data_IF_638342655840
#
_entry.id   IF_638342655840
#
_cell.length_a   1.000
_cell.length_b   1.000
_cell.length_c   1.000
_cell.angle_alpha   90.00
_cell.angle_beta   90.00
_cell.angle_gamma   90.00
#
_symmetry.space_group_name_H-M   'P 1'
#
loop_
_entity.id
_entity.type
_entity.pdbx_description
1 polymer ?
#
# COMPACT_ATOMS: atom_id res chain seq x y z
N UNK A 1 42.80 20.09 59.66
CA UNK A 1 42.52 18.81 58.67
C UNK A 1 41.37 18.61 58.29
N UNK A 2 40.90 19.55 57.15
CA UNK A 2 41.05 19.04 55.61
C UNK A 2 40.66 16.95 55.23
N UNK A 3 39.13 17.05 54.87
CA UNK A 3 38.84 16.69 54.27
C UNK A 3 37.86 16.99 53.36
N UNK A 4 37.82 17.00 52.06
CA UNK A 4 37.09 17.81 51.28
C UNK A 4 37.07 16.04 50.34
N UNK A 5 35.68 15.45 50.48
CA UNK A 5 35.03 14.32 49.81
C UNK A 5 34.23 15.21 48.56
N UNK A 6 35.53 15.22 47.81
CA UNK A 6 34.65 15.15 46.16
C UNK A 6 34.15 14.08 45.94
N UNK A 7 32.69 14.08 46.18
CA UNK A 7 31.70 13.07 45.91
C UNK A 7 31.65 13.76 44.24
N UNK A 8 32.25 13.21 43.05
CA UNK A 8 31.74 13.14 41.94
C UNK A 8 30.21 12.30 41.83
N UNK A 9 29.74 13.49 41.46
CA UNK A 9 28.50 13.15 41.44
C UNK A 9 28.52 12.31 40.00
N UNK A 10 28.49 11.08 39.99
CA UNK A 10 27.91 9.93 38.98
C UNK A 10 26.95 10.25 38.68
N UNK A 11 25.60 11.36 38.35
CA UNK A 11 24.81 10.81 37.48
C UNK A 11 24.98 11.04 36.47
N UNK A 12 23.99 9.92 36.10
CA UNK A 12 24.27 9.11 34.83
C UNK A 12 23.39 9.83 34.33
N UNK A 13 24.57 10.81 33.15
CA UNK A 13 24.22 11.90 31.86
C UNK A 13 22.90 10.67 30.85
N UNK A 14 23.11 9.86 31.08
CA UNK A 14 21.41 8.91 30.05
C UNK A 14 20.86 9.14 30.92
N UNK A 15 20.11 9.31 32.02
CA UNK A 15 19.07 9.66 32.37
C UNK A 15 18.09 10.88 32.13
N UNK A 16 18.93 11.90 32.15
CA UNK A 16 18.35 13.35 31.75
C UNK A 16 18.07 13.57 30.41
N UNK A 17 19.01 12.96 29.42
CA UNK A 17 19.07 12.64 27.99
C UNK A 17 17.27 11.64 27.94
N UNK A 18 17.45 10.73 28.71
CA UNK A 18 16.08 10.07 28.43
C UNK A 18 14.96 10.27 28.93
N UNK A 19 15.32 11.58 29.97
CA UNK A 19 13.72 12.47 30.61
C UNK A 19 13.57 13.24 29.71
N UNK A 20 14.78 13.79 29.20
CA UNK A 20 14.01 15.11 27.90
C UNK A 20 13.40 14.61 27.02
N UNK A 21 14.04 13.42 26.30
CA UNK A 21 13.96 12.75 24.74
C UNK A 21 12.35 12.42 24.81
N UNK A 22 11.56 12.12 26.28
CA UNK A 22 10.58 10.88 26.72
C UNK A 22 9.38 12.27 26.95
N UNK A 23 10.15 13.61 27.70
CA UNK A 23 9.53 14.77 27.62
C UNK A 23 8.86 15.07 26.63
N UNK A 24 10.11 15.67 25.58
CA UNK A 24 9.98 15.81 24.23
C UNK A 24 9.10 14.93 23.53
N UNK A 25 8.90 13.70 23.39
CA UNK A 25 8.12 13.00 22.43
C UNK A 25 6.74 12.86 23.23
N UNK A 26 6.50 13.08 24.44
CA UNK A 26 5.09 13.41 24.66
C UNK A 26 4.94 14.76 24.46
N UNK A 27 5.53 15.75 24.31
CA UNK A 27 5.18 16.93 24.24
C UNK A 27 4.87 16.98 22.73
N UNK A 28 5.58 16.75 21.60
CA UNK A 28 5.76 16.33 20.09
C UNK A 28 4.00 15.51 20.04
N UNK A 29 4.03 14.09 21.16
CA UNK A 29 2.77 13.29 20.87
C UNK A 29 1.71 14.08 21.13
N UNK A 30 1.56 14.79 22.19
CA UNK A 30 0.42 16.19 22.15
C UNK A 30 0.46 17.27 21.51
N UNK A 31 1.32 18.07 21.19
CA UNK A 31 1.87 19.26 20.39
C UNK A 31 1.14 19.01 19.15
N UNK A 32 1.76 17.85 18.37
CA UNK A 32 1.55 17.62 17.37
C UNK A 32 0.13 16.47 16.59
N UNK A 33 -0.39 16.46 17.40
CA UNK A 33 -1.78 14.88 16.94
C UNK A 33 -2.05 15.45 16.23
N UNK A 34 -2.38 14.92 15.33
CA UNK A 34 -3.49 14.75 13.71
C UNK A 34 -4.64 15.11 14.42
N UNK A 35 -5.86 14.94 13.69
CA UNK A 35 -7.53 15.34 13.73
C UNK A 35 -7.99 14.29 14.76
N UNK A 36 -7.55 13.06 14.06
CA UNK A 36 -7.83 11.42 14.41
C UNK A 36 -6.98 10.91 15.00
N UNK A 37 -6.16 11.49 15.26
CA UNK A 37 -4.45 10.96 16.68
C UNK A 37 -4.01 10.08 15.39
N UNK A 38 -2.69 9.51 16.26
CA UNK A 38 -1.55 9.14 15.60
C UNK A 38 -1.87 7.65 15.77
N UNK A 39 -2.68 6.50 16.20
CA UNK A 39 -3.27 5.85 15.84
C UNK A 39 -3.77 4.76 14.45
N UNK A 40 -4.73 6.40 14.15
CA UNK A 40 -5.59 6.47 13.26
C UNK A 40 -4.74 6.57 12.02
N UNK A 41 -3.65 7.76 11.79
CA UNK A 41 -3.05 7.59 10.65
C UNK A 41 -1.99 6.63 10.26
N UNK A 42 -1.53 6.16 11.18
CA UNK A 42 -0.57 4.90 11.04
C UNK A 42 -1.61 3.74 10.72
N UNK A 43 -2.16 3.60 11.41
CA UNK A 43 -3.51 2.24 10.70
C UNK A 43 -4.07 2.49 9.05
N UNK A 44 -4.03 3.65 9.19
CA UNK A 44 -4.37 4.51 7.42
C UNK A 44 -3.46 3.89 6.76
N UNK A 45 -1.98 4.35 6.63
CA UNK A 45 -0.73 4.12 6.15
C UNK A 45 -0.49 3.12 5.79
N UNK A 46 -0.68 1.56 6.83
CA UNK A 46 -0.47 0.47 6.71
C UNK A 46 -1.45 -0.38 6.37
N UNK A 47 -2.63 0.41 5.88
CA UNK A 47 -3.76 -0.23 4.97
C UNK A 47 -3.34 -0.11 3.74
N UNK A 48 -3.12 1.27 3.35
CA UNK A 48 -2.49 1.69 1.82
C UNK A 48 -1.12 1.56 1.85
N UNK A 49 -0.52 0.41 2.58
CA UNK A 49 0.74 -0.36 2.30
C UNK A 49 0.39 -1.64 1.19
N UNK A 50 -0.85 -1.96 1.68
CA UNK A 50 -1.25 -3.77 1.22
C UNK A 50 -1.33 -3.85 -0.29
N UNK A 51 -1.29 -2.93 -1.06
CA UNK A 51 -1.73 -2.90 -2.40
C UNK A 51 -0.27 -3.11 -2.88
N UNK A 52 0.64 -2.44 -2.54
CA UNK A 52 2.38 -2.08 -2.60
C UNK A 52 2.99 -3.90 -2.32
N UNK A 53 2.32 -4.37 -1.15
CA UNK A 53 2.87 -5.35 -0.53
C UNK A 53 2.51 -6.41 -1.32
N UNK A 54 1.41 -6.08 -1.93
CA UNK A 54 0.85 -7.45 -3.55
C UNK A 54 1.32 -7.52 -4.40
N UNK A 55 1.97 -6.56 -4.98
CA UNK A 55 2.74 -6.31 -6.31
C UNK A 55 4.25 -6.79 -5.86
N UNK A 56 4.66 -6.72 -4.54
CA UNK A 56 5.29 -7.09 -4.46
C UNK A 56 5.44 -9.02 -4.46
N UNK A 57 4.57 -9.31 -3.61
CA UNK A 57 4.90 -10.82 -3.44
C UNK A 57 3.90 -11.50 -4.90
N UNK A 58 3.34 -10.61 -5.77
CA UNK A 58 3.54 -11.24 -7.34
C UNK A 58 4.50 -11.11 -8.18
N UNK A 59 5.80 -10.61 -8.06
CA UNK A 59 6.62 -10.49 -8.21
C UNK A 59 6.65 -9.37 -9.96
N UNK A 60 5.53 -8.29 -9.94
CA UNK A 60 5.42 -7.51 -10.90
C UNK A 60 6.47 -6.44 -11.47
N UNK A 61 7.06 -6.41 -10.17
CA UNK A 61 8.57 -5.24 -9.98
C UNK A 61 9.42 -6.06 -9.65
N UNK A 62 10.80 -6.35 -10.67
CA UNK A 62 12.01 -7.30 -10.30
C UNK A 62 13.36 -6.11 -9.54
N UNK A 63 12.77 -4.72 -9.87
CA UNK A 63 13.98 -3.70 -9.31
C UNK A 63 13.56 -3.62 -7.69
N UNK A 64 14.28 -3.40 -6.78
CA UNK A 64 14.39 -3.09 -5.47
C UNK A 64 14.13 -1.91 -5.29
N UNK A 65 14.75 -0.95 -6.15
CA UNK A 65 14.64 0.56 -5.60
C UNK A 65 12.92 1.18 -5.73
N UNK A 66 12.59 0.60 -7.21
CA UNK A 66 10.96 1.15 -7.57
C UNK A 66 9.82 0.54 -6.41
N UNK A 67 10.46 -0.88 -5.76
CA UNK A 67 9.66 -1.29 -4.81
C UNK A 67 9.80 -0.44 -3.68
N UNK A 68 10.88 0.13 -2.95
CA UNK A 68 10.83 1.01 -1.81
C UNK A 68 10.30 2.10 -1.73
N UNK A 69 9.67 2.72 -3.31
CA UNK A 69 9.03 3.88 -3.45
C UNK A 69 7.85 3.94 -3.68
N UNK A 70 7.24 2.70 -4.02
CA UNK A 70 5.76 2.26 -4.37
C UNK A 70 5.75 1.94 -2.65
N UNK A 71 5.62 1.46 -2.02
CA UNK A 71 5.40 1.26 -0.44
C UNK A 71 5.76 2.78 0.03
N UNK A 72 5.91 3.71 -0.25
CA UNK A 72 5.98 5.16 0.15
C UNK A 72 4.58 5.69 -0.47
N UNK A 73 4.19 5.22 -1.43
CA UNK A 73 3.08 5.94 -2.55
C UNK A 73 1.92 6.19 -1.53
N UNK A 74 1.70 5.01 -0.94
CA UNK A 74 0.13 4.84 0.06
C UNK A 74 0.41 5.77 1.21
N UNK A 75 1.27 5.45 2.44
CA UNK A 75 1.57 6.17 3.43
C UNK A 75 1.91 7.79 2.98
N UNK A 76 2.51 8.11 1.90
CA UNK A 76 2.43 10.14 1.30
C UNK A 76 1.24 10.27 0.90
N UNK A 77 0.09 9.37 -0.12
CA UNK A 77 -1.20 10.05 -0.21
C UNK A 77 -2.14 10.20 0.94
N UNK A 78 -1.51 9.40 1.92
CA UNK A 78 -2.83 9.44 3.30
C UNK A 78 -2.21 10.72 4.20
N UNK A 79 -0.81 10.42 3.95
CA UNK A 79 0.13 11.93 5.09
C UNK A 79 -0.57 13.64 4.01
N UNK A 80 -0.59 13.16 2.45
CA UNK A 80 -1.36 14.59 2.00
C UNK A 80 -2.55 15.06 1.94
N UNK A 81 -3.43 14.03 2.32
CA UNK A 81 -4.47 14.32 2.55
C UNK A 81 -4.78 14.81 4.46
N UNK A 82 -3.62 14.27 4.85
CA UNK A 82 -4.01 14.94 6.50
C UNK A 82 -3.50 16.15 6.47
N UNK A 83 -2.60 16.83 5.75
CA UNK A 83 -1.79 18.05 5.78
C UNK A 83 -2.72 18.87 5.40
N UNK A 84 -3.51 18.18 3.49
CA UNK A 84 -4.48 19.60 3.06
C UNK A 84 -5.75 19.83 4.31
N UNK A 85 -6.02 18.58 4.83
CA UNK A 85 -7.38 18.25 4.78
C UNK A 85 -7.34 18.98 6.29
N UNK A 86 -6.16 19.48 7.11
CA UNK A 86 -5.68 20.42 8.19
C UNK A 86 -5.35 19.04 9.40
N UNK A 87 -3.91 19.04 9.53
CA UNK A 87 -3.46 18.40 10.64
C UNK A 87 -3.82 18.06 11.51
N UNK A 88 -4.36 19.39 12.85
CA UNK A 88 -4.73 19.07 14.07
C UNK A 88 -6.48 19.09 14.03
N UNK A 89 -7.07 19.86 13.53
CA UNK A 89 -8.30 20.70 13.33
C UNK A 89 -8.71 20.56 11.65
N UNK A 90 -10.14 19.98 11.46
CA UNK A 90 -10.24 20.05 10.06
C UNK A 90 -10.30 21.89 9.58
N UNK A 91 -10.18 21.73 8.73
CA UNK A 91 -10.05 23.00 8.15
C UNK A 91 -11.87 24.55 7.89
N UNK A 92 -11.83 25.29 9.07
CA UNK A 92 -13.06 25.69 8.90
C UNK A 92 -13.35 27.36 8.14
N UNK A 93 -12.65 27.34 7.31
CA UNK A 93 -12.95 28.82 6.79
C UNK A 93 -13.76 29.07 5.52
N UNK A 94 -14.12 29.90 5.04
CA UNK A 94 -14.98 30.15 4.14
C UNK A 94 -16.21 29.53 3.74
N UNK A 95 -16.69 29.84 2.36
CA UNK A 95 -17.88 29.13 2.14
C UNK A 95 -17.08 27.87 1.49
N UNK A 96 -18.01 26.46 1.91
CA UNK A 96 -17.65 25.22 1.74
C UNK A 96 -17.12 24.62 0.51
N UNK A 97 -17.38 25.43 -0.71
CA UNK A 97 -17.23 25.37 -2.02
C UNK A 97 -15.72 26.00 -2.17
N UNK A 98 -15.57 26.92 -1.77
CA UNK A 98 -14.27 27.72 -1.65
C UNK A 98 -13.16 26.93 -1.30
N UNK A 99 -13.59 26.49 0.36
CA UNK A 99 -12.58 25.40 0.64
C UNK A 99 -11.96 24.48 0.51
N UNK A 100 -13.12 23.59 -0.35
CA UNK A 100 -12.92 22.38 -1.35
C UNK A 100 -12.59 22.88 -2.31
N UNK A 101 -12.58 23.47 -3.44
CA UNK A 101 -11.85 24.05 -4.27
C UNK A 101 -10.21 24.19 -4.40
N UNK A 102 -9.87 25.11 -3.13
CA UNK A 102 -8.41 25.13 -2.37
C UNK A 102 -7.88 23.69 -1.97
N UNK A 103 -8.22 23.32 -0.98
CA UNK A 103 -8.27 21.56 -0.68
C UNK A 103 -7.56 20.95 -1.70
N UNK A 104 -9.07 21.16 -3.03
CA UNK A 104 -8.50 20.31 -4.14
C UNK A 104 -7.25 20.53 -4.87
N UNK A 105 -7.45 21.82 -5.19
CA UNK A 105 -6.16 22.29 -5.66
C UNK A 105 -4.94 22.10 -4.63
N UNK A 106 -4.62 22.42 -4.02
CA UNK A 106 -3.75 22.00 -3.27
C UNK A 106 -3.27 20.51 -3.28
N UNK A 107 -4.27 19.61 -3.05
CA UNK A 107 -4.06 17.85 -2.60
C UNK A 107 -3.75 17.50 -4.48
N UNK A 108 -3.83 18.26 -5.46
CA UNK A 108 -3.49 17.95 -6.74
C UNK A 108 -2.20 18.45 -7.11
N UNK A 109 -2.15 19.29 -6.77
CA UNK A 109 -0.35 19.75 -6.93
C UNK A 109 0.09 19.18 -5.73
N UNK A 110 0.58 19.22 -4.55
CA UNK A 110 1.05 17.99 -4.17
C UNK A 110 0.61 16.75 -4.24
N UNK A 111 0.14 15.54 -5.12
CA UNK A 111 0.21 14.75 -5.63
C UNK A 111 0.84 14.89 -7.04
N UNK A 112 0.77 16.02 -7.64
CA UNK A 112 1.38 15.99 -9.22
C UNK A 112 2.85 16.50 -8.72
N UNK A 113 3.46 17.08 -7.83
CA UNK A 113 4.71 16.83 -7.23
C UNK A 113 5.61 15.74 -6.56
N UNK A 114 4.45 14.99 -6.04
CA UNK A 114 5.14 13.76 -5.40
C UNK A 114 5.01 12.79 -6.11
N UNK A 115 4.04 12.57 -7.19
CA UNK A 115 4.40 11.29 -8.04
C UNK A 115 5.28 11.76 -9.55
N UNK A 116 5.39 12.60 -9.52
CA UNK A 116 6.94 13.08 -10.40
C UNK A 116 8.20 12.63 -9.42
N UNK A 117 8.17 12.84 -8.06
CA UNK A 117 9.47 12.83 -7.52
C UNK A 117 9.42 11.42 -7.32
N UNK A 118 8.50 10.69 -7.07
CA UNK A 118 8.52 9.37 -6.92
C UNK A 118 8.77 8.29 -8.32
N UNK A 119 8.34 9.09 -9.06
CA UNK A 119 8.26 8.28 -10.73
C UNK A 119 9.29 8.86 -11.36
N UNK A 120 10.11 10.00 -11.76
CA UNK A 120 11.13 10.59 -12.12
C UNK A 120 12.73 10.97 -10.78
N UNK A 121 12.06 10.81 -9.83
CA UNK A 121 13.27 11.38 -8.83
C UNK A 121 14.08 12.33 -9.06
N UNK A 122 13.56 13.68 -9.85
CA UNK A 122 13.98 14.38 -10.41
C UNK A 122 14.69 15.54 -9.06
N UNK A 123 14.26 15.40 -7.96
CA UNK A 123 14.62 16.05 -6.34
C UNK A 123 16.03 15.07 -6.76
N UNK A 124 17.36 16.48 -6.31
CA UNK A 124 18.85 15.92 -6.35
C UNK A 124 19.00 15.23 -4.79
N UNK A 125 19.71 14.13 -4.71
CA UNK A 125 19.89 13.79 -2.92
C UNK A 125 21.14 13.95 -2.69
N UNK A 126 21.40 14.26 -1.21
CA UNK A 126 22.10 14.73 -0.75
C UNK A 126 23.76 14.55 -1.16
N UNK A 127 23.74 13.50 -2.15
CA UNK A 127 25.14 13.56 -2.63
C UNK A 127 25.39 14.32 -3.56
N UNK A 128 24.14 14.69 -4.52
CA UNK A 128 24.18 15.70 -5.85
C UNK A 128 24.27 16.96 -4.89
N UNK A 129 23.56 16.94 -3.94
CA UNK A 129 24.05 18.28 -3.37
C UNK A 129 25.33 18.47 -2.66
N UNK A 130 25.95 17.59 -2.40
CA UNK A 130 27.29 18.17 -1.52
C UNK A 130 28.37 17.86 -3.13
N UNK A 131 28.25 17.46 -3.96
CA UNK A 131 28.90 17.48 -5.31
C UNK A 131 28.90 18.97 -6.00
N UNK A 132 27.44 19.25 -5.87
CA UNK A 132 27.46 20.57 -6.39
C UNK A 132 28.01 22.19 -5.54
N UNK A 133 27.57 21.60 -3.91
CA UNK A 133 28.76 22.65 -3.60
C UNK A 133 30.08 22.55 -3.33
N UNK A 134 30.57 21.03 -3.83
CA UNK A 134 32.39 20.88 -3.64
C UNK A 134 32.39 21.90 -5.29
N UNK A 135 31.92 21.45 -6.10
CA UNK A 135 32.55 22.43 -7.47
C UNK A 135 31.86 23.62 -7.21
N UNK A 136 30.92 24.08 -7.08
CA UNK A 136 30.48 25.45 -6.52
C UNK A 136 29.76 25.32 -8.23
N UNK A 137 28.81 24.48 -8.43
CA UNK A 137 28.18 24.86 -9.61
C UNK A 137 26.64 24.35 -10.03
N UNK A 138 26.11 24.82 -9.02
CA UNK A 138 24.49 24.87 -9.45
C UNK A 138 23.78 24.16 -10.71
N UNK A 139 24.33 24.26 -11.59
CA UNK A 139 24.00 23.97 -13.21
C UNK A 139 23.40 22.29 -13.55
N UNK A 140 24.71 21.95 -12.36
CA UNK A 140 24.74 20.61 -12.40
C UNK A 140 23.50 19.92 -11.78
N UNK A 141 22.72 20.56 -10.96
CA UNK A 141 21.73 20.19 -10.13
C UNK A 141 20.63 20.44 -11.00
N UNK A 142 20.06 21.73 -11.67
CA UNK A 142 18.93 22.04 -12.83
C UNK A 142 19.32 21.30 -14.00
N UNK A 143 19.88 20.81 -14.46
CA UNK A 143 20.64 20.04 -15.25
C UNK A 143 20.10 18.41 -15.36
N UNK A 144 20.57 17.82 -14.00
CA UNK A 144 20.00 16.38 -13.33
C UNK A 144 19.00 16.38 -13.51
N UNK A 145 18.19 17.22 -12.34
CA UNK A 145 16.69 17.40 -12.22
C UNK A 145 15.56 17.26 -13.82
N UNK A 146 16.28 18.37 -14.96
CA UNK A 146 15.63 18.36 -15.94
C UNK A 146 15.80 16.83 -16.99
N UNK A 147 17.22 16.30 -17.13
CA UNK A 147 17.82 15.01 -17.50
C UNK A 147 16.76 13.79 -16.81
N UNK A 148 15.88 14.01 -15.70
CA UNK A 148 15.48 12.88 -14.96
C UNK A 148 14.15 13.14 -15.06
N UNK A 149 13.84 13.92 -15.82
CA UNK A 149 12.53 14.08 -16.17
C UNK A 149 11.99 14.01 -17.38
N UNK A 150 13.26 14.09 -18.16
CA UNK A 150 12.71 13.48 -19.95
C UNK A 150 13.42 11.97 -19.95
N UNK A 151 14.47 11.22 -19.41
CA UNK A 151 14.48 10.09 -19.50
C UNK A 151 13.03 9.30 -18.98
N UNK A 152 12.30 10.08 -17.96
CA UNK A 152 10.95 9.45 -17.71
C UNK A 152 10.30 8.99 -18.39
N UNK A 153 10.11 10.74 -19.22
CA UNK A 153 9.06 11.22 -20.29
C UNK A 153 9.12 9.84 -21.36
N UNK A 154 10.40 10.29 -21.88
CA UNK A 154 10.85 9.17 -23.29
C UNK A 154 10.68 8.25 -22.96
N UNK A 155 10.68 7.13 -21.84
CA UNK A 155 10.69 5.71 -21.66
C UNK A 155 9.29 5.31 -21.69
N UNK A 156 8.25 6.21 -21.48
CA UNK A 156 6.71 6.54 -21.44
C UNK A 156 5.90 6.77 -22.57
N UNK A 157 6.93 7.54 -23.68
CA UNK A 157 6.80 7.78 -25.07
C UNK A 157 7.07 6.44 -26.28
N UNK A 158 8.12 6.39 -25.71
CA UNK A 158 8.76 4.59 -26.26
C UNK A 158 7.49 3.66 -26.10
N UNK A 159 7.55 3.18 -25.02
CA UNK A 159 6.40 2.39 -24.57
C UNK A 159 4.94 2.68 -25.07
N UNK A 160 4.49 3.83 -24.82
CA UNK A 160 2.92 4.18 -25.53
C UNK A 160 3.33 3.65 -27.08
N UNK A 161 4.60 4.35 -28.02
CA UNK A 161 4.64 4.08 -29.58
C UNK A 161 4.67 2.34 -29.54
N UNK A 162 5.57 1.67 -29.02
CA UNK A 162 5.65 0.09 -28.35
C UNK A 162 3.76 -0.41 -28.57
N UNK A 163 3.17 -0.18 -27.47
CA UNK A 163 1.92 -0.40 -27.30
C UNK A 163 1.25 -0.48 -28.95
N UNK A 164 0.93 0.93 -29.67
CA UNK A 164 0.80 1.15 -30.41
C UNK A 164 0.89 0.18 -31.91
N UNK A 165 2.38 0.20 -31.58
CA UNK A 165 3.17 -1.32 -33.03
C UNK A 165 3.42 -2.20 -32.30
N UNK A 166 2.20 -2.65 -31.52
CA UNK A 166 2.64 -4.43 -31.22
C UNK A 166 3.93 -5.18 -30.66
N UNK A 167 4.21 -4.16 -30.25
CA UNK A 167 6.29 -4.12 -30.18
C UNK A 167 6.60 -3.71 -28.86
N UNK A 168 5.65 -2.91 -27.40
CA UNK A 168 5.93 -2.71 -26.54
C UNK A 168 7.03 -3.68 -26.01
N UNK A 169 8.03 -3.65 -25.23
CA UNK A 169 8.80 -4.21 -24.20
C UNK A 169 8.67 -3.74 -23.01
N UNK A 170 8.78 -5.43 -22.50
CA UNK A 170 8.39 -4.47 -20.14
C UNK A 170 9.27 -3.80 -20.01
N UNK A 171 8.81 -2.30 -19.27
CA UNK A 171 9.42 -1.54 -18.87
C UNK A 171 8.95 -1.63 -17.61
N UNK A 172 9.57 -1.85 -16.32
CA UNK A 172 9.55 -2.02 -14.77
C UNK A 172 8.96 -0.27 -14.86
N UNK A 173 9.67 0.43 -15.02
CA UNK A 173 9.16 1.99 -14.45
C UNK A 173 7.68 1.86 -14.77
N UNK A 174 7.79 1.62 -15.85
CA UNK A 174 5.93 2.09 -16.65
C UNK A 174 4.82 1.23 -15.78
N UNK A 175 5.30 -0.03 -15.59
CA UNK A 175 4.68 -1.17 -14.73
C UNK A 175 4.66 -0.33 -13.05
N UNK A 176 5.57 -0.01 -13.20
CA UNK A 176 5.80 1.23 -11.31
C UNK A 176 4.98 2.55 -11.24
N UNK A 177 5.00 2.96 -12.57
CA UNK A 177 4.12 3.96 -12.41
C UNK A 177 2.70 3.98 -12.43
N UNK A 178 2.55 3.01 -13.58
CA UNK A 178 0.69 2.79 -13.27
C UNK A 178 0.31 2.11 -11.91
N UNK A 179 1.55 0.67 -11.29
CA UNK A 179 1.17 0.75 -9.49
C UNK A 179 1.21 1.65 -9.24
N UNK A 180 1.71 2.61 -9.09
CA UNK A 180 2.11 3.78 -8.17
C UNK A 180 0.89 4.64 -8.25
N UNK A 181 -0.18 5.15 -9.53
CA UNK A 181 -1.31 5.76 -9.73
C UNK A 181 -2.30 5.01 -9.35
N UNK A 182 -2.62 3.57 -8.82
CA UNK A 182 -3.58 3.19 -8.11
C UNK A 182 -3.25 2.94 -6.86
N UNK A 183 -2.04 2.49 -6.45
CA UNK A 183 -1.77 2.60 -4.68
C UNK A 183 -2.12 4.26 -4.50
N UNK A 184 -1.30 5.16 -5.03
CA UNK A 184 -1.96 6.95 -4.51
C UNK A 184 -3.51 7.00 -4.84
N UNK A 185 -3.95 6.66 -5.65
CA UNK A 185 -5.77 6.56 -5.71
C UNK A 185 -6.35 6.20 -4.28
N UNK A 186 -5.57 4.52 -4.10
CA UNK A 186 -6.55 4.15 -2.95
C UNK A 186 -5.59 4.44 -1.40
N UNK A 187 -4.93 5.14 -1.70
CA UNK A 187 -4.20 5.44 -0.51
C UNK A 187 -5.34 7.56 -0.33
N UNK A 188 -5.43 8.26 -1.24
CA UNK A 188 -6.17 9.17 -1.21
C UNK A 188 -7.77 9.10 -0.28
N UNK A 189 -8.02 7.61 -1.22
CA UNK A 189 -9.89 7.08 -1.13
C UNK A 189 -9.75 6.86 0.26
N UNK A 190 -8.98 6.03 1.17
CA UNK A 190 -8.77 5.05 2.34
C UNK A 190 -8.44 6.69 3.34
N UNK A 191 -7.80 7.55 3.23
CA UNK A 191 -7.69 8.72 4.04
C UNK A 191 -9.09 9.72 3.87
N UNK A 192 -9.60 10.01 2.48
CA UNK A 192 -10.62 11.14 2.76
C UNK A 192 -12.14 10.18 3.30
N UNK A 193 -12.25 9.08 3.26
CA UNK A 193 -13.18 8.23 4.09
C UNK A 193 -12.90 7.99 5.55
N UNK A 194 -11.96 8.11 5.91
CA UNK A 194 -11.43 7.54 7.14
C UNK A 194 -11.70 9.17 7.78
N UNK A 195 -11.32 9.99 6.78
CA UNK A 195 -11.85 11.74 7.82
C UNK A 195 -13.38 11.75 7.90
N UNK A 196 -13.94 11.41 6.46
CA UNK A 196 -15.63 11.97 6.17
C UNK A 196 -16.32 10.75 6.86
N UNK A 197 -16.20 9.68 7.35
CA UNK A 197 -17.34 8.25 7.99
C UNK A 197 -16.86 8.53 9.29
N UNK A 198 -15.24 8.55 9.59
CA UNK A 198 -15.10 7.94 10.78
C UNK A 198 -15.18 6.60 11.03
N UNK A 199 -15.58 5.88 10.08
CA UNK A 199 -15.70 3.81 9.96
C UNK A 199 -14.47 3.42 9.52
N UNK A 200 -13.68 3.02 10.45
CA UNK A 200 -12.43 2.11 9.46
C UNK A 200 -12.56 1.56 8.32
N UNK A 201 -13.80 0.68 8.72
CA UNK A 201 -14.62 -0.46 7.46
C UNK A 201 -14.44 -0.05 6.32
N UNK A 202 -15.49 0.88 6.19
CA UNK A 202 -15.56 1.85 4.86
C UNK A 202 -14.05 2.29 4.09
N UNK A 203 -13.29 2.94 5.42
CA UNK A 203 -11.71 3.54 4.97
C UNK A 203 -11.16 2.77 4.52
N UNK A 204 -11.10 1.41 5.15
CA UNK A 204 -10.14 -0.05 4.41
C UNK A 204 -10.91 -0.70 3.25
N UNK A 205 -12.19 -0.66 2.66
CA UNK A 205 -13.17 -1.25 1.60
C UNK A 205 -12.38 -0.95 0.15
N UNK A 206 -11.89 0.08 0.16
CA UNK A 206 -11.07 0.19 -1.44
C UNK A 206 -9.89 -0.40 -1.30
N UNK A 207 -9.27 -0.46 -0.82
CA UNK A 207 -8.21 -1.35 -0.33
C UNK A 207 -8.35 -2.42 -0.34
N UNK A 208 -9.15 -3.37 0.56
CA UNK A 208 -9.63 -4.44 0.53
C UNK A 208 -9.92 -5.20 -0.49
N UNK A 209 -10.96 -4.51 -1.63
CA UNK A 209 -11.31 -4.73 -2.59
C UNK A 209 -10.26 -4.93 -3.39
N UNK A 210 -9.45 -4.24 -4.11
CA UNK A 210 -8.79 -4.51 -5.05
C UNK A 210 -7.79 -5.50 -4.75
N UNK A 211 -6.96 -5.49 -2.97
CA UNK A 211 -6.21 -6.80 -2.87
C UNK A 211 -6.93 -7.49 -3.03
N UNK A 212 -8.04 -8.34 -2.56
CA UNK A 212 -9.19 -9.63 -2.77
C UNK A 212 -9.66 -9.81 -4.22
N UNK A 213 -9.61 -8.97 -4.82
CA UNK A 213 -9.87 -8.94 -5.83
C UNK A 213 -8.99 -9.53 -7.03
N UNK A 214 -7.23 -9.12 -6.61
CA UNK A 214 -6.18 -9.71 -7.09
C UNK A 214 -5.88 -11.12 -6.46
N UNK A 215 -6.47 -11.30 -5.88
CA UNK A 215 -6.09 -12.30 -5.07
C UNK A 215 -6.84 -13.53 -5.50
N UNK A 216 -7.79 -13.37 -6.20
CA UNK A 216 -8.83 -14.35 -6.67
C UNK A 216 -7.88 -14.45 -8.14
N UNK A 217 -7.05 -13.82 -8.76
CA UNK A 217 -6.49 -14.50 -9.84
C UNK A 217 -4.69 -14.56 -9.60
N UNK A 218 -4.54 -14.21 -8.47
CA UNK A 218 -3.12 -14.72 -8.09
C UNK A 218 -2.85 -16.02 -6.89
N UNK A 219 -1.83 -16.77 -7.36
CA UNK A 219 -1.40 -17.72 -5.93
C UNK A 219 -1.02 -17.46 -5.32
N UNK A 220 -1.30 -16.57 -4.59
CA UNK A 220 -0.76 -15.87 -3.52
C UNK A 220 -1.44 -15.98 -1.95
N UNK A 221 -0.37 -16.02 -1.12
CA UNK A 221 -0.84 -16.81 0.30
C UNK A 221 -2.44 -15.65 0.85
N UNK A 222 -2.96 -16.11 1.91
CA UNK A 222 -3.90 -15.26 2.33
C UNK A 222 -3.75 -14.52 3.30
N UNK A 223 -2.45 -14.43 3.94
CA UNK A 223 -1.87 -13.90 5.23
C UNK A 223 -1.81 -12.35 4.81
N UNK A 224 -2.11 -11.79 3.66
CA UNK A 224 -2.24 -10.51 2.75
C UNK A 224 -3.89 -9.64 3.17
N UNK A 225 -4.68 -10.54 2.86
CA UNK A 225 -6.28 -10.53 3.26
C UNK A 225 -6.40 -10.25 4.75
N UNK A 226 -5.72 -11.79 5.25
CA UNK A 226 -6.43 -11.77 7.11
C UNK A 226 -5.54 -10.47 7.46
N UNK A 227 -4.66 -10.08 7.32
CA UNK A 227 -3.40 -8.82 8.03
C UNK A 227 -4.16 -7.80 7.28
N UNK A 228 -4.91 -7.77 5.83
CA UNK A 228 -5.66 -6.41 5.86
C UNK A 228 -7.10 -6.75 6.55
N UNK A 229 -7.54 -7.64 7.23
CA UNK A 229 -9.00 -7.02 7.48
C UNK A 229 -8.92 -6.89 8.89
N UNK A 230 -7.24 -7.84 9.32
CA UNK A 230 -7.17 -7.17 11.00
C UNK A 230 -6.96 -5.40 10.51
N UNK A 231 -6.00 -5.10 9.92
CA UNK A 231 -5.88 -3.51 9.88
C UNK A 231 -7.23 -2.59 9.72
N UNK A 232 -8.05 -3.61 9.01
CA UNK A 232 -9.41 -2.67 8.57
C UNK A 232 -10.25 -2.92 10.13
N UNK A 233 -10.42 -3.88 10.45
CA UNK A 233 -11.11 -3.83 11.83
C UNK A 233 -10.22 -2.94 13.24
N UNK A 234 -9.27 -3.26 13.33
CA UNK A 234 -8.23 -2.23 13.94
C UNK A 234 -8.33 -0.70 13.98
N UNK A 235 -8.72 -0.10 12.77
CA UNK A 235 -8.76 0.84 12.34
C UNK A 235 -10.55 1.65 12.63
N UNK A 236 -10.92 0.36 12.35
CA UNK A 236 -12.50 0.74 12.74
C UNK A 236 -13.21 0.84 14.36
N UNK A 237 -12.12 0.10 14.70
CA UNK A 237 -12.01 0.57 16.59
C UNK A 237 -11.56 1.69 17.08
N UNK A 238 -10.18 1.84 16.32
CA UNK A 238 -9.81 3.26 16.96
C UNK A 238 -10.68 4.47 16.44
N UNK A 239 -11.08 4.35 15.36
CA UNK A 239 -12.32 5.73 14.83
C UNK A 239 -13.21 5.87 15.33
N UNK A 240 -13.82 4.51 15.69
CA UNK A 240 -15.22 4.25 16.46
C UNK A 240 -15.30 4.84 17.49
N UNK A 241 -13.81 4.28 18.47
CA UNK A 241 -13.72 4.70 19.33
C UNK A 241 -13.73 6.22 19.69
N UNK A 242 -13.08 6.68 19.10
CA UNK A 242 -12.87 8.46 18.75
C UNK A 242 -14.26 9.20 18.83
N UNK A 243 -14.76 8.64 17.79
CA UNK A 243 -16.41 9.06 17.55
C UNK A 243 -17.13 9.44 18.81
N UNK A 244 -17.31 8.18 19.53
CA UNK A 244 -17.89 7.49 20.93
C UNK A 244 -17.79 8.53 21.63
N UNK A 245 -16.12 9.43 22.05
CA UNK A 245 -15.70 10.14 23.17
C UNK A 245 -15.78 11.40 22.54
N UNK A 246 -15.57 11.81 21.33
CA UNK A 246 -15.77 13.10 21.05
C UNK A 246 -17.73 13.56 20.91
N UNK A 247 -18.77 12.36 21.00
CA UNK A 247 -20.07 12.39 21.14
C UNK A 247 -20.33 12.75 22.68
N UNK A 248 -19.67 11.82 23.91
CA UNK A 248 -19.72 12.11 25.25
C UNK A 248 -19.83 13.25 25.41
N UNK A 249 -18.04 13.38 25.13
CA UNK A 249 -17.72 15.41 25.34
C UNK A 249 -18.60 16.45 24.87
N UNK A 250 -19.39 16.08 23.91
CA UNK A 250 -20.59 16.79 23.61
C UNK A 250 -21.65 17.07 24.17
N UNK A 251 -22.09 16.11 24.86
CA UNK A 251 -23.24 15.96 26.17
C UNK A 251 -22.69 15.85 27.11
N UNK A 252 -21.70 16.31 27.69
CA UNK A 252 -21.08 16.22 29.12
C UNK A 252 -21.33 14.92 30.05
N UNK A 253 -21.17 13.77 29.02
CA UNK A 253 -21.55 12.53 29.79
C UNK A 253 -19.78 11.91 30.28
N UNK A 254 -19.95 11.54 31.07
CA UNK A 254 -18.61 10.70 31.89
C UNK A 254 -18.72 9.64 31.68
N UNK A 255 -17.36 8.81 31.25
CA UNK A 255 -17.58 7.69 30.62
C UNK A 255 -16.33 7.11 31.01
N UNK A 256 -16.12 5.81 31.63
CA UNK A 256 -15.50 5.03 32.35
C UNK A 256 -13.72 4.59 30.89
N UNK A 257 -12.95 4.76 31.46
CA UNK A 257 -11.95 4.33 30.51
C UNK A 257 -12.09 2.55 30.40
N UNK A 258 -12.54 1.99 31.22
CA UNK A 258 -12.77 0.66 31.16
C UNK A 258 -13.21 -0.03 29.22
N UNK A 259 -14.10 0.86 29.05
CA UNK A 259 -15.21 0.76 27.94
C UNK A 259 -13.83 0.66 26.81
N UNK A 260 -12.62 0.90 26.42
CA UNK A 260 -11.67 0.54 25.50
C UNK A 260 -11.28 -0.86 25.36
N UNK A 261 -11.18 -1.07 26.95
CA UNK A 261 -10.86 -2.89 27.13
C UNK A 261 -11.81 -3.71 26.65
N UNK A 262 -12.73 -3.22 27.26
CA UNK A 262 -14.13 -4.17 26.42
C UNK A 262 -14.37 -4.15 25.18
N UNK A 263 -13.93 -2.98 24.08
CA UNK A 263 -14.20 -2.99 22.87
C UNK A 263 -12.78 -3.61 22.83
N UNK A 264 -11.95 -3.44 22.97
CA UNK A 264 -10.71 -3.78 22.61
C UNK A 264 -10.63 -5.73 22.57
N UNK A 265 -11.29 -6.27 23.75
CA UNK A 265 -11.31 -7.72 23.84
C UNK A 265 -12.65 -8.35 22.99
N UNK A 266 -13.98 -7.55 22.19
CA UNK A 266 -14.52 -7.96 21.55
C UNK A 266 -13.93 -8.11 20.08
N UNK A 267 -13.39 -6.89 19.70
CA UNK A 267 -12.50 -6.41 18.50
C UNK A 267 -11.62 -7.28 18.49
N UNK A 268 -10.53 -7.52 19.55
CA UNK A 268 -9.65 -9.52 19.92
C UNK A 268 -10.75 -10.03 19.84
N UNK A 269 -11.98 -9.95 20.03
CA UNK A 269 -12.09 -11.95 19.93
C UNK A 269 -13.10 -12.24 18.65
N UNK A 270 -13.47 -10.96 18.01
CA UNK A 270 -13.95 -11.19 16.31
C UNK A 270 -12.30 -11.28 15.08
N UNK A 271 -11.10 -10.44 15.79
CA UNK A 271 -10.34 -11.22 15.15
C UNK A 271 -9.83 -12.57 14.84
N UNK A 272 -9.38 -13.51 16.30
CA UNK A 272 -9.73 -14.54 16.52
C UNK A 272 -10.50 -15.41 15.92
N UNK A 273 -11.36 -15.09 15.90
CA UNK A 273 -12.83 -15.64 15.20
C UNK A 273 -12.55 -15.68 13.31
N UNK A 274 -11.99 -14.56 13.08
CA UNK A 274 -11.87 -14.26 11.68
C UNK A 274 -10.43 -15.03 11.49
N UNK A 275 -9.67 -15.46 11.80
CA UNK A 275 -8.26 -16.40 11.78
C UNK A 275 -8.49 -17.64 12.03
N UNK A 276 -9.02 -17.70 12.76
CA UNK A 276 -10.12 -19.41 13.36
C UNK A 276 -10.57 -20.07 11.96
N UNK A 277 -11.65 -18.72 11.20
CA UNK A 277 -12.50 -19.14 10.11
C UNK A 277 -11.74 -19.12 9.16
N UNK A 278 -10.57 -18.18 8.79
CA UNK A 278 -9.04 -18.38 7.35
C UNK A 278 -8.54 -19.69 7.75
N UNK A 279 -8.06 -20.01 8.91
CA UNK A 279 -7.49 -21.38 8.94
C UNK A 279 -8.22 -22.59 8.99
N UNK A 280 -9.36 -22.13 9.17
CA UNK A 280 -10.47 -23.87 9.15
C UNK A 280 -10.93 -23.59 7.72
N UNK A 281 -11.12 -22.64 6.69
CA UNK A 281 -11.90 -22.54 5.65
C UNK A 281 -11.50 -23.08 4.59
N UNK A 282 -11.37 -24.20 4.00
CA UNK A 282 -10.50 -24.80 2.90
C UNK A 282 -10.41 -23.67 1.66
N UNK A 283 -9.75 -23.53 0.66
CA UNK A 283 -9.73 -22.45 -0.56
C UNK A 283 -10.82 -22.86 -0.96
N UNK A 284 -12.13 -22.55 -1.25
CA UNK A 284 -13.63 -22.70 -1.59
C UNK A 284 -13.21 -22.34 -3.07
N UNK A 285 -12.28 -22.84 -4.06
CA UNK A 285 -12.50 -22.56 -5.16
C UNK A 285 -14.27 -23.56 -5.76
N UNK A 286 -15.70 -22.42 -5.97
CA UNK A 286 -16.70 -23.23 -6.40
C UNK A 286 -16.29 -22.68 -7.89
N UNK A 287 -16.33 -23.89 -8.51
CA UNK A 287 -15.75 -23.83 -9.84
C UNK A 287 -17.12 -23.54 -10.41
N UNK A 288 -18.37 -24.32 -10.20
CA UNK A 288 -19.16 -23.68 -11.00
C UNK A 288 -19.47 -21.79 -10.48
N UNK A 289 -20.07 -21.44 -9.77
CA UNK A 289 -19.74 -20.39 -9.46
C UNK A 289 -18.78 -19.05 -10.37
N UNK A 290 -17.47 -19.35 -10.05
CA UNK A 290 -16.73 -18.93 -10.81
C UNK A 290 -16.62 -19.00 -12.62
N UNK A 291 -17.05 -20.24 -12.92
CA UNK A 291 -17.00 -20.90 -14.00
C UNK A 291 -18.20 -19.79 -14.57
N UNK A 292 -19.34 -19.72 -14.30
CA UNK A 292 -20.58 -18.47 -14.70
C UNK A 292 -20.20 -17.19 -14.71
N UNK A 293 -19.59 -16.69 -13.77
CA UNK A 293 -19.33 -15.49 -13.69
C UNK A 293 -17.57 -15.39 -14.64
N UNK A 294 -16.69 -16.32 -14.74
CA UNK A 294 -15.99 -16.10 -15.91
C UNK A 294 -16.54 -16.42 -17.19
N UNK A 295 -17.62 -17.22 -17.48
CA UNK A 295 -18.25 -16.79 -19.00
C UNK A 295 -18.74 -16.03 -19.33
N UNK A 296 -20.02 -15.18 -18.18
CA UNK A 296 -20.68 -13.76 -18.37
C UNK A 296 -19.17 -12.56 -18.69
N UNK A 297 -18.08 -12.56 -17.92
CA UNK A 297 -16.86 -11.95 -18.42
C UNK A 297 -16.42 -12.54 -19.49
N UNK A 298 -16.16 -13.22 -20.09
CA UNK A 298 -15.41 -13.91 -21.19
C UNK A 298 -15.00 -12.95 -21.74
N UNK A 299 -15.76 -12.09 -22.79
CA UNK A 299 -15.43 -11.30 -24.12
C UNK A 299 -15.03 -10.05 -23.72
N UNK A 300 -15.19 -9.71 -22.20
CA UNK A 300 -14.33 -8.76 -21.30
C UNK A 300 -12.79 -8.74 -20.95
N UNK A 301 -12.98 -9.97 -20.55
CA UNK A 301 -11.75 -10.56 -19.65
C UNK A 301 -10.88 -11.15 -20.98
N UNK A 302 -11.21 -11.61 -21.97
CA UNK A 302 -10.13 -11.29 -23.12
C UNK A 302 -9.81 -10.17 -23.64
N UNK A 303 -11.04 -9.15 -24.06
CA UNK A 303 -10.55 -7.64 -24.65
C UNK A 303 -9.28 -7.34 -23.41
N UNK A 304 -9.59 -7.11 -22.26
CA UNK A 304 -8.41 -7.33 -21.17
C UNK A 304 -7.20 -7.19 -21.09
N UNK A 305 -7.02 -8.81 -21.19
CA UNK A 305 -5.93 -10.24 -20.92
C UNK A 305 -5.23 -9.43 -22.50
N UNK A 306 -5.52 -9.49 -23.91
CA UNK A 306 -5.36 -8.57 -25.14
C UNK A 306 -4.34 -7.42 -25.28
N UNK A 307 -5.02 -6.49 -24.57
CA UNK A 307 -4.49 -5.16 -24.30
C UNK A 307 -3.84 -4.95 -23.04
N UNK A 308 -3.39 -6.48 -21.77
CA UNK A 308 -2.57 -6.01 -21.29
C UNK A 308 -1.26 -7.11 -21.45
N UNK A 309 -1.30 -8.00 -22.81
CA UNK A 309 -0.39 -9.04 -23.17
C UNK A 309 0.49 -7.78 -23.56
N UNK A 310 -0.33 -7.27 -24.67
CA UNK A 310 -0.13 -5.95 -26.04
C UNK A 310 0.93 -4.53 -25.22
N UNK A 311 0.50 -4.32 -23.99
CA UNK A 311 0.63 -3.70 -22.93
C UNK A 311 1.92 -3.79 -22.31
N UNK A 312 1.70 -5.17 -21.61
CA UNK A 312 3.02 -5.28 -20.49
C UNK A 312 3.36 -6.98 -21.35
N UNK A 313 3.65 -7.47 -21.87
CA UNK A 313 4.60 -8.85 -22.29
C UNK A 313 5.32 -9.18 -20.78
N UNK A 314 5.20 -10.59 -21.00
CA UNK A 314 5.73 -11.02 -19.88
C UNK A 314 5.33 -10.86 -18.07
N UNK A 315 4.53 -9.65 -18.08
CA UNK A 315 3.40 -10.06 -16.67
C UNK A 315 3.31 -11.42 -16.38
N UNK A 316 3.72 -11.96 -15.05
CA UNK A 316 3.18 -13.48 -14.84
C UNK A 316 2.35 -13.00 -13.83
N UNK A 317 0.93 -13.32 -14.75
CA UNK A 317 -0.77 -13.51 -13.77
C UNK A 317 -1.17 -14.33 -14.56
N UNK A 318 -0.96 -15.83 -14.02
CA UNK A 318 -1.50 -16.90 -15.27
C UNK A 318 -2.99 -16.72 -14.74
N UNK A 319 -3.54 -16.30 -15.38
CA UNK A 319 -5.50 -16.62 -15.41
C UNK A 319 -5.11 -18.29 -15.48
N UNK A 320 -6.04 -19.07 -13.98
CA UNK A 320 -5.62 -20.21 -13.82
C UNK A 320 -6.72 -21.05 -14.51
N UNK A 321 -7.52 -20.39 -15.53
CA UNK A 321 -8.80 -20.59 -15.78
C UNK A 321 -8.36 -19.89 -17.64
N UNK A 322 -7.68 -19.47 -17.68
CA UNK A 322 -7.30 -19.10 -19.28
C UNK A 322 -7.70 -20.44 -20.00
N UNK A 323 -7.78 -20.54 -21.04
CA UNK A 323 -7.73 -21.65 -21.71
C UNK A 323 -6.72 -21.46 -21.94
N UNK A 324 -5.35 -22.63 -21.69
CA UNK A 324 -4.25 -22.65 -22.76
C UNK A 324 -4.35 -22.51 -23.96
N UNK A 325 -4.66 -21.23 -24.64
CA UNK A 325 -5.13 -20.90 -25.98
C UNK A 325 -2.93 -21.63 -26.47
N UNK A 326 -2.74 -22.48 -26.81
CA UNK A 326 -2.26 -22.99 -27.60
C UNK A 326 -1.75 -21.33 -28.39
N UNK A 327 -0.48 -20.72 -28.21
CA UNK A 327 -0.08 -19.97 -28.84
C UNK A 327 0.24 -20.37 -30.32
N UNK A 328 0.51 -20.29 -31.43
CA UNK A 328 0.25 -21.21 -32.64
C UNK A 328 1.66 -21.67 -32.43
N UNK A 329 2.14 -22.99 -32.31
CA UNK A 329 4.02 -23.14 -31.85
C UNK A 329 3.73 -24.43 -30.64
N UNK A 330 3.61 -25.60 -30.63
CA UNK A 330 3.89 -26.56 -29.91
C UNK A 330 5.21 -26.79 -29.54
N UNK A 331 6.14 -26.55 -28.64
CA UNK A 331 6.99 -26.54 -28.15
C UNK A 331 7.64 -27.92 -28.33
N UNK A 332 9.02 -28.41 -29.28
CA UNK A 332 9.10 -29.29 -29.53
C UNK A 332 9.86 -30.92 -28.43
N UNK A 333 9.43 -30.39 -26.68
CA UNK A 333 9.32 -30.74 -25.92
C UNK A 333 8.11 -31.79 -25.82
N UNK A 334 6.90 -31.40 -26.24
CA UNK A 334 6.07 -32.03 -26.29
C UNK A 334 5.66 -33.01 -27.32
N UNK A 335 6.61 -33.45 -28.37
CA UNK A 335 6.67 -34.80 -29.38
C UNK A 335 7.48 -35.41 -28.66
N UNK A 336 8.71 -35.63 -27.59
CA UNK A 336 9.35 -36.29 -26.94
C UNK A 336 9.19 -37.05 -26.02
N UNK A 337 7.96 -36.48 -24.82
CA UNK A 337 7.40 -36.94 -23.23
C UNK A 337 6.12 -37.33 -23.80
N UNK A 338 5.22 -37.36 -24.46
CA UNK A 338 4.19 -37.79 -23.98
C UNK A 338 3.61 -39.30 -23.84
N UNK A 339 3.58 -38.98 -22.30
CA UNK A 339 3.20 -40.18 -21.52
C UNK A 339 1.68 -40.07 -21.13
N UNK A 340 0.98 -40.72 -20.58
CA UNK A 340 -0.31 -41.08 -20.73
C UNK A 340 -1.22 -39.81 -19.54
N UNK A 341 -0.50 -39.16 -19.08
CA UNK A 341 -1.22 -38.17 -18.55
C UNK A 341 -1.93 -37.33 -18.58
N UNK A 342 -2.27 -36.90 -19.58
CA UNK A 342 -2.64 -35.82 -20.75
C UNK A 342 -3.82 -36.14 -20.75
N UNK A 343 -4.73 -37.20 -19.85
CA UNK A 343 -6.46 -37.10 -19.56
C UNK A 343 -6.91 -36.65 -17.93
N UNK A 344 -6.10 -36.70 -17.44
CA UNK A 344 -6.13 -36.13 -16.25
C UNK A 344 -6.91 -34.77 -15.60
N UNK A 345 -8.14 -34.48 -15.70
CA UNK A 345 -8.78 -32.96 -15.40
C UNK A 345 -8.21 -33.31 -14.07
N UNK A 346 -7.95 -32.27 -13.38
CA UNK A 346 -7.67 -32.16 -11.50
C UNK A 346 -9.09 -31.88 -10.98
N UNK A 347 -9.55 -32.41 -10.46
CA UNK A 347 -11.31 -32.34 -10.05
C UNK A 347 -11.02 -31.12 -8.63
N UNK A 348 -10.20 -31.77 -8.05
CA UNK A 348 -10.18 -31.50 -6.84
C UNK A 348 -8.66 -30.94 -6.09
N UNK A 349 -7.90 -30.11 -5.49
CA UNK A 349 -6.36 -30.16 -5.57
C UNK A 349 -6.84 -29.81 -3.44
N UNK A 350 -6.88 -31.00 -2.92
CA UNK A 350 -6.32 -30.70 -1.51
C UNK A 350 -5.27 -30.34 -0.76
N UNK A 351 -4.90 -29.15 -0.25
CA UNK A 351 -3.55 -29.33 0.53
C UNK A 351 -3.86 -29.06 1.63
N UNK A 352 -3.24 -30.03 2.53
CA UNK A 352 -3.63 -30.09 4.18
C UNK A 352 -2.30 -29.99 4.54
N UNK A 353 -2.08 -28.85 5.28
CA UNK A 353 -0.81 -28.28 6.06
C UNK A 353 0.87 -28.40 5.36
N UNK A 354 1.30 -27.34 5.93
CA UNK A 354 2.98 -26.94 5.58
C UNK A 354 3.31 -27.01 7.02
N UNK A 355 5.02 -27.15 7.00
CA UNK A 355 5.91 -26.65 6.19
C UNK A 355 7.47 -27.68 6.54
N UNK A 356 8.45 -26.77 5.99
CA UNK A 356 9.75 -27.08 6.29
C UNK A 356 11.03 -27.70 5.29
N UNK A 357 11.81 -26.37 4.63
CA UNK A 357 13.26 -26.51 3.43
C UNK A 357 13.91 -27.58 2.91
N UNK A 358 14.56 -27.64 2.03
CA UNK A 358 16.12 -28.04 1.63
C UNK A 358 15.51 -29.09 0.35
N UNK A 359 15.96 -28.61 -1.06
CA UNK A 359 16.72 -29.26 -1.23
C UNK A 359 17.92 -28.38 -2.30
N UNK A 360 19.05 -28.05 -2.10
CA UNK A 360 20.15 -27.79 -3.02
C UNK A 360 20.01 -28.49 -4.83
N UNK A 361 19.79 -28.17 -5.61
CA UNK A 361 20.47 -28.43 -6.96
C UNK A 361 20.48 -27.37 -8.18
#
# INVERSE_FOLDING_TARGET
MNERSFGLSDEPAGRDFSRWLLDGLRHLAVAWRPHLGWAALALCMMVALLPAALVWENGWLRGGPLMARLYMAGPLAVLGVWIVGGWRRPATWGRRMMRLAVQGGALLLLSAFLLSQLLAEWLPGAGALWQAAATRDASLLVAGMGDALRATGLRYALWWQGVQNNSATRDDLVVFGVALAVVWLLGLLTAGLARRTQQGLLAALPVLWVVGLIMLYSPIDRWLIVGGVALALLLHLVLDQQRLVARWRRQGLDYSPLLLVERGLTVGGLLLLVIALAAVTPNLYWTEITGRYYALIAPLNERMEAASKRAFPGLTGVNPWGGRDIAGGLPNEFLVRAGPDLGDRLVMRVRTSEPARFYDE
#
